data_IF_065238280308
#
_entry.id   IF_065238280308
#
_cell.length_a   1.000
_cell.length_b   1.000
_cell.length_c   1.000
_cell.angle_alpha   90.00
_cell.angle_beta   90.00
_cell.angle_gamma   90.00
#
_symmetry.space_group_name_H-M   'P 1'
#
loop_
_entity.id
_entity.type
_entity.pdbx_description
1 polymer ?
#
# COMPACT_ATOMS: atom_id res chain seq x y z
N UNK A 1 10.40 23.35 16.29
CA UNK A 1 10.22 22.99 14.45
C UNK A 1 10.66 21.47 14.69
N UNK A 2 9.52 20.39 14.81
CA UNK A 2 10.11 19.07 14.81
C UNK A 2 8.69 18.82 15.07
N UNK A 3 7.35 18.50 14.07
CA UNK A 3 6.67 18.09 13.72
C UNK A 3 6.01 16.87 12.89
N UNK A 4 6.87 18.22 11.50
CA UNK A 4 6.74 17.28 9.95
C UNK A 4 7.70 15.74 9.71
N UNK A 5 8.19 15.64 11.21
CA UNK A 5 9.26 14.12 10.40
C UNK A 5 8.66 12.79 10.92
N UNK A 6 7.75 12.97 11.79
CA UNK A 6 6.94 11.67 12.27
C UNK A 6 6.18 11.31 11.20
N UNK A 7 5.28 11.30 9.89
CA UNK A 7 4.25 10.90 9.14
C UNK A 7 4.86 10.05 8.03
N UNK A 8 6.47 9.85 7.70
CA UNK A 8 7.41 9.34 6.71
C UNK A 8 7.58 7.68 7.54
N UNK A 9 8.26 8.21 8.22
CA UNK A 9 8.58 6.50 9.13
C UNK A 9 7.80 5.58 8.87
N UNK A 10 6.37 6.00 9.44
CA UNK A 10 5.38 4.72 9.70
C UNK A 10 4.82 4.37 8.57
N UNK A 11 5.08 4.45 7.40
CA UNK A 11 4.41 3.96 6.36
C UNK A 11 5.27 2.76 6.12
N UNK A 12 6.53 2.89 6.02
CA UNK A 12 7.65 1.19 6.64
C UNK A 12 7.43 0.71 7.12
N UNK A 13 7.21 0.84 8.37
CA UNK A 13 6.51 0.25 9.88
C UNK A 13 5.24 -0.47 9.45
N UNK A 14 4.26 0.08 8.67
CA UNK A 14 3.03 -0.81 8.41
C UNK A 14 3.41 -1.81 6.92
N UNK A 15 4.33 -2.12 6.15
CA UNK A 15 4.80 -2.87 5.24
C UNK A 15 5.66 -3.79 5.60
N UNK A 16 5.70 -4.76 5.90
CA UNK A 16 6.99 -5.59 6.46
C UNK A 16 7.90 -6.14 5.04
N UNK A 17 8.89 -5.96 4.70
CA UNK A 17 10.03 -5.94 3.98
C UNK A 17 9.96 -7.66 3.05
N UNK A 18 9.37 -8.22 3.81
CA UNK A 18 9.40 -9.71 3.35
C UNK A 18 7.74 -9.60 2.46
N UNK A 19 6.52 -9.14 2.58
CA UNK A 19 5.82 -8.65 1.83
C UNK A 19 6.02 -7.97 0.44
N UNK A 20 6.93 -6.56 0.82
CA UNK A 20 7.67 -6.04 -0.59
C UNK A 20 8.38 -7.24 -0.84
N UNK A 21 8.94 -8.08 -0.72
CA UNK A 21 9.84 -9.10 -1.68
C UNK A 21 8.87 -9.98 -2.15
N UNK A 22 7.67 -10.55 -1.61
CA UNK A 22 7.06 -11.59 -2.31
C UNK A 22 5.72 -10.46 -3.07
N UNK A 23 5.68 -9.46 -2.86
CA UNK A 23 4.80 -8.73 -4.23
C UNK A 23 6.22 -8.43 -5.20
N UNK A 24 7.14 -7.93 -4.84
CA UNK A 24 8.21 -8.21 -5.94
C UNK A 24 8.65 -9.49 -6.87
N UNK A 25 8.30 -10.60 -6.18
CA UNK A 25 8.30 -11.65 -7.09
C UNK A 25 7.14 -11.97 -7.84
N UNK A 26 6.10 -12.10 -7.28
CA UNK A 26 5.19 -12.02 -7.77
C UNK A 26 4.79 -11.48 -9.14
N UNK A 27 5.23 -9.66 -8.87
CA UNK A 27 4.56 -9.38 -10.24
C UNK A 27 6.01 -9.32 -11.26
N UNK A 28 6.99 -10.59 -11.07
CA UNK A 28 8.07 -10.69 -11.67
C UNK A 28 7.70 -11.98 -12.26
N UNK A 29 7.14 -12.96 -11.59
CA UNK A 29 6.67 -14.02 -11.94
C UNK A 29 4.98 -13.99 -13.49
N UNK A 30 4.45 -13.09 -12.75
CA UNK A 30 3.23 -12.86 -13.98
C UNK A 30 3.99 -11.68 -14.53
N UNK A 31 4.78 -11.05 -15.31
CA UNK A 31 5.08 -10.28 -16.25
C UNK A 31 4.98 -8.69 -15.73
N UNK A 32 4.44 -8.42 -14.76
CA UNK A 32 4.04 -7.31 -14.41
C UNK A 32 5.16 -6.38 -14.14
N UNK A 33 4.72 -5.04 -14.79
CA UNK A 33 5.89 -3.68 -14.42
C UNK A 33 5.43 -3.84 -12.91
N UNK A 34 6.43 -3.42 -11.90
CA UNK A 34 6.69 -2.80 -10.48
C UNK A 34 6.10 -1.37 -10.57
N UNK A 35 6.09 -0.85 -11.60
CA UNK A 35 5.25 0.73 -11.61
C UNK A 35 5.45 1.45 -13.81
N UNK A 36 4.00 2.00 -13.42
CA UNK A 36 3.59 2.43 -14.28
C UNK A 36 1.99 2.33 -14.98
N UNK A 37 1.22 2.20 -15.87
CA UNK A 37 -0.03 1.86 -16.82
C UNK A 37 0.26 0.19 -16.11
N UNK A 38 -1.24 -0.37 -16.03
CA UNK A 38 -0.98 -1.74 -15.69
C UNK A 38 -0.27 -2.33 -14.65
N UNK A 39 0.53 -1.47 -13.79
CA UNK A 39 2.08 -2.41 -13.23
C UNK A 39 1.51 -2.17 -11.81
N UNK A 40 1.96 -2.98 -11.15
CA UNK A 40 1.37 -3.65 -9.49
C UNK A 40 1.04 -2.61 -8.48
N UNK A 41 1.72 -1.56 -8.33
CA UNK A 41 1.62 -0.31 -7.36
C UNK A 41 0.51 0.31 -7.93
N UNK A 42 0.01 0.72 -9.44
CA UNK A 42 -0.93 0.81 -9.31
C UNK A 42 -2.32 0.16 -9.39
N UNK A 43 -2.19 -0.90 -9.41
CA UNK A 43 -3.31 -2.70 -8.92
C UNK A 43 -3.56 -2.75 -7.65
N UNK A 44 -2.59 -2.49 -6.85
CA UNK A 44 -2.85 -1.96 -5.32
C UNK A 44 -2.96 -0.59 -4.99
N UNK A 45 -2.95 0.18 -5.41
CA UNK A 45 -3.41 1.42 -5.39
C UNK A 45 -5.30 1.77 -5.66
N UNK A 46 -5.39 1.22 -7.02
CA UNK A 46 -6.83 0.94 -7.06
C UNK A 46 -7.61 0.03 -6.01
N UNK A 47 -7.02 -1.41 -5.39
CA UNK A 47 -7.37 -2.12 -4.83
C UNK A 47 -7.87 -0.97 -3.25
N UNK A 48 -6.50 -0.88 -2.96
CA UNK A 48 -6.78 0.13 -1.40
C UNK A 48 -7.43 1.28 -1.63
N UNK A 49 -7.55 2.04 -2.81
CA UNK A 49 -9.08 2.61 -2.84
C UNK A 49 -10.12 2.10 -2.78
N UNK A 50 -10.47 1.25 -3.53
CA UNK A 50 -11.78 0.20 -3.52
C UNK A 50 -12.30 -0.59 -2.49
N UNK A 51 -10.88 -0.70 -1.32
CA UNK A 51 -11.18 -1.58 -0.27
C UNK A 51 -11.33 -0.47 0.76
N UNK A 52 -11.35 0.89 0.48
CA UNK A 52 -11.10 2.31 1.21
C UNK A 52 -12.66 2.45 0.79
N UNK A 53 -13.22 2.50 -0.20
CA UNK A 53 -14.59 2.65 -0.55
C UNK A 53 -15.88 1.58 0.10
N UNK A 54 -15.31 0.67 -0.16
CA UNK A 54 -16.06 -0.78 0.56
C UNK A 54 -16.03 -0.71 2.22
N UNK A 55 -14.95 0.29 2.56
CA UNK A 55 -14.72 0.53 4.19
C UNK A 55 -14.96 1.41 4.99
N UNK A 56 -15.56 2.10 4.50
CA UNK A 56 -16.76 3.22 5.00
C UNK A 56 -17.48 2.77 5.84
N UNK A 57 -17.54 1.59 5.96
CA UNK A 57 -19.07 0.70 6.71
C UNK A 57 -18.26 0.55 8.06
N UNK A 58 -17.36 0.34 8.21
CA UNK A 58 -16.04 -0.40 9.34
C UNK A 58 -15.05 0.61 9.86
N UNK A 59 -15.60 2.08 10.06
CA UNK A 59 -14.53 2.76 10.86
C UNK A 59 -15.32 3.18 12.24
N UNK A 60 -14.95 2.51 13.19
CA UNK A 60 -14.87 2.94 14.73
C UNK A 60 -14.29 4.06 14.97
N UNK A 61 -14.95 4.98 15.32
CA UNK A 61 -14.11 6.35 15.88
C UNK A 61 -13.36 6.02 17.22
N UNK A 62 -12.33 6.68 17.06
CA UNK A 62 -12.13 6.70 18.35
C UNK A 62 -12.91 7.46 19.31
N UNK A 63 -13.40 6.83 20.68
CA UNK A 63 -13.91 7.47 21.47
C UNK A 63 -12.84 8.28 22.50
#
# INVERSE_FOLDING_TARGET
MEDASMTSENVTEAVDDRLIDELVSRAQAEGLHLTGEGGLLQQLTKRLLESALDGEITEPLPT
#
